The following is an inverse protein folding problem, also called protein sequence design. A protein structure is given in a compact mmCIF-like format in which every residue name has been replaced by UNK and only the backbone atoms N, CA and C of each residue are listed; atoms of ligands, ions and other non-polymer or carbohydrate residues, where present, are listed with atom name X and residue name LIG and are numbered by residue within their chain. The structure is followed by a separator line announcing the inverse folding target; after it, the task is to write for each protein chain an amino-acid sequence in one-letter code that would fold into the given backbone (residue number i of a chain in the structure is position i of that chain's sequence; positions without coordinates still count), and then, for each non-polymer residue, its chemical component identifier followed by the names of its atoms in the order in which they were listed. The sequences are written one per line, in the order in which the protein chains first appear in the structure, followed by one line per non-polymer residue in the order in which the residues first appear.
data_IF_566101295081
#
_entry.id   IF_566101295081
#
_cell.length_a   1.000
_cell.length_b   1.000
_cell.length_c   1.000
_cell.angle_alpha   90.00
_cell.angle_beta   90.00
_cell.angle_gamma   90.00
#
_symmetry.space_group_name_H-M   'P 1'
#
loop_
_entity.id
_entity.type
_entity.pdbx_description
1 polymer ?
#
# COMPACT_ATOMS: atom_id res chain seq x y z
N UNK A 1 5.95 15.05 7.16
CA UNK A 1 6.40 16.52 6.70
C UNK A 1 5.20 16.88 6.01
N UNK A 2 4.89 16.78 5.09
CA UNK A 2 3.70 16.72 3.87
C UNK A 2 2.57 16.66 4.66
N UNK A 3 2.34 17.61 5.33
CA UNK A 3 0.68 16.93 6.23
C UNK A 3 -0.61 17.93 4.95
N UNK A 4 -0.55 18.15 4.47
CA UNK A 4 -1.46 18.47 3.34
C UNK A 4 -1.93 17.70 2.21
N UNK A 5 -0.77 17.03 1.28
CA UNK A 5 -0.70 16.16 0.55
C UNK A 5 -0.65 14.58 0.83
N UNK A 6 0.47 14.05 1.59
CA UNK A 6 0.73 12.42 2.32
C UNK A 6 -0.06 12.46 3.27
N UNK A 7 -0.10 13.66 4.33
CA UNK A 7 -1.10 13.24 5.57
C UNK A 7 -2.92 13.51 4.78
N UNK A 8 -3.02 14.13 3.71
CA UNK A 8 -4.32 13.73 3.55
C UNK A 8 -4.35 12.81 3.17
N UNK A 9 -3.58 12.22 1.91
CA UNK A 9 -3.81 10.55 1.74
C UNK A 9 -4.12 9.78 2.61
N UNK A 10 -3.51 9.55 3.54
CA UNK A 10 -3.50 9.09 5.05
C UNK A 10 -4.56 8.96 5.20
N UNK A 11 -5.20 10.17 6.14
CA UNK A 11 -6.78 10.13 6.41
C UNK A 11 -7.26 9.78 5.59
N UNK A 12 -7.77 10.58 4.35
CA UNK A 12 -8.94 9.62 3.65
C UNK A 12 -9.04 8.68 3.10
N UNK A 13 -7.67 7.77 3.24
CA UNK A 13 -7.83 6.17 3.15
C UNK A 13 -8.13 5.70 4.09
N UNK A 14 -7.89 5.82 5.56
CA UNK A 14 -8.76 5.56 6.74
C UNK A 14 -10.62 5.94 6.69
N UNK A 15 -10.76 7.11 6.28
CA UNK A 15 -11.93 7.45 6.25
C UNK A 15 -12.86 6.69 5.22
N UNK A 16 -12.19 6.12 3.75
CA UNK A 16 -12.93 5.56 3.33
C UNK A 16 -13.10 4.25 3.68
N UNK A 17 -11.55 3.27 4.38
CA UNK A 17 -11.83 1.72 4.93
C UNK A 17 -13.24 2.27 5.68
N UNK A 18 -13.12 2.98 6.78
CA UNK A 18 -14.24 3.21 7.82
C UNK A 18 -16.18 3.17 6.95
N UNK A 19 -15.75 3.92 6.46
CA UNK A 19 -17.09 4.08 5.58
C UNK A 19 -17.82 3.51 4.82
N UNK A 20 -17.13 2.61 4.01
CA UNK A 20 -17.07 1.37 3.10
C UNK A 20 -16.69 0.35 3.17
N UNK A 21 -16.21 0.00 4.17
CA UNK A 21 -15.36 -1.01 4.34
C UNK A 21 -15.29 -2.29 5.75
N UNK A 22 -15.85 -0.82 6.64
CA UNK A 22 -16.09 -1.21 8.04
C UNK A 22 -16.00 -2.80 8.80
N UNK A 23 -16.88 -3.09 8.22
CA UNK A 23 -17.20 -4.83 7.82
C UNK A 23 -16.12 -5.94 8.26
N UNK A 24 -15.07 -5.07 6.41
CA UNK A 24 -14.13 -6.07 6.51
C UNK A 24 -12.73 -5.43 6.63
N UNK A 25 -12.39 -4.34 7.51
CA UNK A 25 -11.36 -3.85 7.98
C UNK A 25 -10.71 -3.61 8.83
N UNK A 26 -10.00 -3.58 9.85
CA UNK A 26 -9.83 -3.07 11.21
C UNK A 26 -8.67 -2.21 11.04
N UNK A 27 -7.86 -1.25 12.16
CA UNK A 27 -7.47 -0.63 12.48
C UNK A 27 -5.93 -0.75 13.35
N UNK A 28 -5.19 -0.60 13.45
CA UNK A 28 -4.25 -1.40 14.15
C UNK A 28 -4.55 -0.71 16.17
N UNK A 29 -4.80 0.89 15.73
CA UNK A 29 -5.13 1.56 17.05
C UNK A 29 -6.23 0.64 17.45
N UNK A 30 -7.78 0.20 16.56
CA UNK A 30 -8.58 -0.63 17.01
C UNK A 30 -8.64 -1.80 17.66
N UNK A 31 -7.92 -2.34 16.82
CA UNK A 31 -7.75 -4.15 17.58
C UNK A 31 -6.43 -4.38 18.41
N UNK A 32 -5.56 -2.96 19.01
CA UNK A 32 -4.68 -2.98 20.08
C UNK A 32 -3.49 -4.02 19.32
N UNK A 33 -3.45 -4.34 17.81
CA UNK A 33 -2.23 -5.20 17.72
C UNK A 33 -2.62 -6.85 17.69
N UNK A 34 -4.45 -6.78 17.93
CA UNK A 34 -4.79 -8.27 17.54
C UNK A 34 -5.88 -8.26 16.64
N UNK A 35 -5.49 -8.35 15.22
CA UNK A 35 -6.39 -8.68 14.21
C UNK A 35 -7.55 -9.48 14.54
N UNK A 36 -8.73 -9.34 14.31
CA UNK A 36 -9.87 -10.20 14.34
C UNK A 36 -9.36 -11.33 13.31
N UNK A 37 -10.37 -12.56 13.19
CA UNK A 37 -10.49 -13.46 12.21
C UNK A 37 -11.01 -13.02 10.93
N UNK A 38 -10.49 -12.50 9.84
CA UNK A 38 -11.57 -12.59 8.72
C UNK A 38 -11.45 -10.53 8.56
N UNK A 39 -10.37 -10.38 8.93
CA UNK A 39 -11.15 -8.65 9.07
C UNK A 39 -9.28 -8.07 8.57
N UNK A 40 -9.22 -7.55 7.71
CA UNK A 40 -7.77 -6.56 6.95
C UNK A 40 -7.42 -5.97 7.50
N UNK A 41 -6.27 -5.73 8.04
CA UNK A 41 -5.37 -4.86 8.91
C UNK A 41 -5.54 -3.48 7.61
N UNK A 42 -5.93 -2.45 8.43
CA UNK A 42 -5.34 -1.07 7.79
C UNK A 42 -3.78 -0.54 8.62
N UNK A 43 -3.03 -0.58 8.41
CA UNK A 43 -1.77 0.37 9.06
C UNK A 43 -1.24 1.47 7.86
N UNK A 44 -0.19 2.81 8.81
CA UNK A 44 0.35 2.98 7.94
C UNK A 44 1.45 3.33 8.29
N UNK A 45 2.87 3.56 7.32
CA UNK A 45 4.04 3.54 7.66
C UNK A 45 4.61 5.22 6.88
N UNK A 46 5.48 5.87 7.82
CA UNK A 46 6.40 6.77 7.26
C UNK A 46 6.93 6.08 5.95
N UNK A 47 6.93 6.93 4.92
CA UNK A 47 7.90 6.06 3.57
C UNK A 47 9.33 6.21 3.64
N UNK A 48 9.99 6.77 4.91
CA UNK A 48 11.52 6.73 5.11
C UNK A 48 11.36 5.18 5.44
N UNK A 49 10.79 5.18 6.46
CA UNK A 49 10.69 3.83 7.67
C UNK A 49 10.25 2.77 6.96
N UNK A 50 9.06 2.90 5.80
CA UNK A 50 8.72 1.92 5.13
C UNK A 50 9.75 1.01 4.26
N UNK A 51 10.97 2.05 3.55
CA UNK A 51 11.92 1.61 3.05
C UNK A 51 12.77 0.18 4.01
N UNK A 52 13.25 0.79 5.26
CA UNK A 52 13.69 0.12 6.19
C UNK A 52 13.06 -1.14 6.39
N UNK A 53 11.51 -0.97 6.63
CA UNK A 53 10.62 -2.06 6.54
C UNK A 53 10.69 -3.33 5.75
N UNK A 54 10.82 -2.99 4.45
CA UNK A 54 10.94 -3.60 3.35
C UNK A 54 11.96 -4.53 3.61
N UNK A 55 13.15 -4.14 4.07
CA UNK A 55 14.61 -4.86 4.51
C UNK A 55 14.60 -5.89 5.51
N UNK A 56 13.66 -4.96 6.54
CA UNK A 56 14.04 -5.99 7.48
C UNK A 56 12.66 -6.79 8.65
N UNK A 57 11.57 -6.53 7.87
CA UNK A 57 10.47 -7.17 8.20
C UNK A 57 9.41 -6.89 6.55
N UNK A 58 9.96 -7.51 6.08
CA UNK A 58 9.45 -7.73 4.81
C UNK A 58 7.63 -8.90 5.16
N UNK A 59 7.58 -8.83 5.75
CA UNK A 59 6.84 -10.15 5.98
C UNK A 59 5.30 -9.48 6.72
N UNK A 60 5.56 -8.56 7.44
CA UNK A 60 5.01 -7.58 7.89
C UNK A 60 3.88 -7.27 6.95
N UNK A 61 4.32 -7.09 5.62
CA UNK A 61 3.46 -6.32 4.95
C UNK A 61 2.34 -6.99 3.23
N UNK A 62 1.29 -7.01 3.12
CA UNK A 62 0.84 -8.05 2.05
C UNK A 62 0.45 -6.72 1.03
N UNK A 63 -0.11 -6.07 1.08
CA UNK A 63 -0.96 -5.27 0.06
C UNK A 63 -0.56 -3.37 0.79
N UNK A 64 0.20 -2.54 -0.32
CA UNK A 64 0.46 -0.87 -0.10
C UNK A 64 -0.18 -0.04 -1.27
N UNK A 65 -0.73 0.57 -0.62
CA UNK A 65 -1.23 1.60 -0.61
C UNK A 65 -0.70 2.95 -0.73
N UNK A 66 -0.61 3.28 -2.42
CA UNK A 66 0.28 4.94 -1.88
C UNK A 66 0.45 5.91 -3.16
N UNK A 67 0.91 7.08 -3.08
CA UNK A 67 0.79 8.59 -3.79
C UNK A 67 1.85 7.87 -5.06
N UNK A 68 1.93 8.60 -6.34
CA UNK A 68 2.73 7.91 -7.37
C UNK A 68 3.91 7.76 -7.47
N UNK A 69 4.95 9.21 -6.35
CA UNK A 69 6.24 8.73 -6.57
C UNK A 69 6.63 7.93 -5.58
N UNK A 70 5.56 7.97 -4.29
CA UNK A 70 6.27 6.80 -3.62
C UNK A 70 5.88 5.45 -4.12
N UNK A 71 4.83 4.98 -5.24
CA UNK A 71 4.70 4.22 -5.48
C UNK A 71 5.62 3.75 -7.03
N UNK A 72 6.43 4.92 -7.29
CA UNK A 72 7.54 4.68 -8.17
C UNK A 72 8.22 4.26 -7.56
N UNK A 73 9.28 5.03 -6.68
CA UNK A 73 10.27 4.40 -5.86
C UNK A 73 10.03 3.18 -4.95
N UNK A 74 8.97 2.83 -4.54
CA UNK A 74 9.08 1.36 -3.86
C UNK A 74 8.54 0.36 -4.35
N UNK A 75 8.01 0.41 -5.18
CA UNK A 75 7.90 -0.50 -6.24
C UNK A 75 9.23 -0.92 -7.13
N UNK A 76 9.92 -0.10 -7.51
CA UNK A 76 11.57 -0.56 -8.11
C UNK A 76 12.23 -0.72 -6.68
N UNK A 77 11.93 -0.55 -5.62
CA UNK A 77 13.01 -0.91 -4.49
C UNK A 77 12.53 -2.41 -4.14
N UNK A 78 11.19 -3.11 -4.38
CA UNK A 78 10.67 -3.95 -3.83
C UNK A 78 11.25 -5.05 -4.80
N UNK A 79 11.12 -4.44 -6.24
CA UNK A 79 11.72 -5.33 -7.56
C UNK A 79 13.28 -5.78 -7.29
N UNK A 80 13.75 -5.01 -7.27
CA UNK A 80 15.33 -4.89 -6.79
C UNK A 80 15.90 -5.89 -6.05
N UNK A 81 14.90 -5.65 -5.10
CA UNK A 81 15.06 -6.76 -3.77
C UNK A 81 14.86 -8.38 -3.89
N UNK A 82 13.92 -8.44 -4.79
CA UNK A 82 13.59 -9.83 -5.47
C UNK A 82 14.51 -10.13 -6.50
N UNK A 83 15.92 -9.22 -7.06
CA UNK A 83 16.24 -9.92 -8.10
C UNK A 83 15.56 -9.70 -9.56
N UNK A 84 14.21 -8.93 -9.44
CA UNK A 84 13.22 -9.08 -10.61
C UNK A 84 12.73 -7.81 -11.26
N UNK A 85 13.50 -6.64 -10.93
CA UNK A 85 13.60 -5.65 -11.78
C UNK A 85 13.47 -5.58 -13.45
N UNK A 86 13.79 -7.10 -14.19
CA UNK A 86 13.46 -7.50 -15.84
C UNK A 86 12.35 -8.02 -15.52
N UNK A 87 11.60 -8.80 -14.70
CA UNK A 87 10.77 -9.56 -14.47
C UNK A 87 9.00 -9.09 -13.86
N UNK A 88 9.25 -7.81 -13.64
CA UNK A 88 8.28 -7.16 -12.79
C UNK A 88 7.00 -7.59 -13.39
N UNK A 89 6.12 -7.58 -13.11
CA UNK A 89 4.46 -7.54 -13.96
C UNK A 89 4.20 -6.30 -13.49
N UNK A 90 3.82 -5.21 -14.61
CA UNK A 90 3.12 -4.38 -14.08
C UNK A 90 1.67 -3.68 -14.73
N UNK A 91 0.64 -3.31 -14.27
CA UNK A 91 -1.10 -3.07 -14.74
C UNK A 91 -1.33 -1.69 -14.77
N UNK A 92 -2.14 -1.58 -15.37
CA UNK A 92 -2.66 -0.03 -15.32
C UNK A 92 -4.15 -0.24 -15.62
N UNK A 93 -4.55 0.15 -14.27
CA UNK A 93 -6.63 -0.25 -14.33
C UNK A 93 -7.26 0.81 -13.98
N UNK A 94 -7.94 0.95 -15.38
CA UNK A 94 -8.89 1.90 -14.99
C UNK A 94 -10.85 1.50 -14.54
N UNK A 95 -10.84 1.75 -13.32
CA UNK A 95 -12.20 1.21 -13.04
C UNK A 95 -13.55 2.10 -13.87
N UNK A 96 -13.68 3.02 -14.22
CA UNK A 96 -14.24 3.70 -14.47
C UNK A 96 -15.09 3.66 -15.93
N UNK A 97 -14.02 3.65 -17.15
CA UNK A 97 -14.05 2.89 -18.32
C UNK A 97 -13.81 1.22 -18.38
N UNK A 98 -13.42 0.72 -17.45
CA UNK A 98 -13.62 -0.87 -17.39
C UNK A 98 -12.36 -1.53 -18.29
N UNK A 99 -11.56 -0.74 -18.50
CA UNK A 99 -10.13 -0.38 -19.43
C UNK A 99 -9.01 -0.94 -18.36
N UNK A 100 -8.32 -1.60 -19.37
CA UNK A 100 -6.79 -2.05 -18.46
C UNK A 100 -5.71 -2.83 -19.22
N UNK A 101 -4.37 -1.94 -18.74
CA UNK A 101 -3.39 -2.08 -19.87
C UNK A 101 -2.26 -3.17 -19.13
N UNK A 102 -1.63 -3.98 -19.21
CA UNK A 102 -0.85 -4.96 -18.81
C UNK A 102 0.38 -4.83 -19.75
N UNK A 103 1.77 -4.78 -18.56
CA UNK A 103 2.55 -4.53 -19.70
C UNK A 103 3.65 -5.07 -19.09
N UNK A 104 4.87 -5.07 -19.14
CA UNK A 104 6.05 -5.04 -18.28
C UNK A 104 6.44 -3.60 -18.12
N UNK A 105 7.32 -3.86 -16.80
CA UNK A 105 7.84 -2.71 -15.90
C UNK A 105 8.77 -1.96 -16.99
N UNK A 106 9.12 -2.36 -17.52
CA UNK A 106 10.62 -2.48 -18.59
C UNK A 106 10.12 -2.14 -20.19
#
# INVERSE_FOLDING_TARGET
IMKFTEGGFRQWGYELAKEEFAEQTVSWEECQGKVPPGKVLIQDAIADAFLQQILTRADEFDVIATLNLNGDYLSDALAAQVGGIGIAPGGNINYVSGRAVFEATH
#
